data_IF_709412925289
#
_entry.id   IF_709412925289
#
_cell.length_a   1.000
_cell.length_b   1.000
_cell.length_c   1.000
_cell.angle_alpha   90.00
_cell.angle_beta   90.00
_cell.angle_gamma   90.00
#
_symmetry.space_group_name_H-M   'P 1'
#
loop_
_entity.id
_entity.type
_entity.pdbx_description
1 polymer ?
#
# COMPACT_ATOMS: atom_id res chain seq x y z
N UNK A 1 5.16 17.80 -0.32
CA UNK A 1 5.95 16.75 -1.30
C UNK A 1 4.64 15.40 -1.31
N UNK A 2 3.73 15.86 -2.32
CA UNK A 2 2.79 14.88 -2.51
C UNK A 2 2.72 13.53 -3.19
N UNK A 3 3.79 13.54 -3.66
CA UNK A 3 4.40 12.09 -4.37
C UNK A 3 5.12 11.49 -3.30
N UNK A 4 5.63 11.78 -1.50
CA UNK A 4 5.83 11.10 -0.57
C UNK A 4 4.82 10.59 0.11
N UNK A 5 3.77 11.39 0.22
CA UNK A 5 2.47 11.00 0.68
C UNK A 5 1.56 9.95 0.13
N UNK A 6 1.64 9.98 -1.72
CA UNK A 6 1.16 9.22 -2.46
C UNK A 6 1.64 7.60 -1.90
N UNK A 7 3.22 7.50 -1.74
CA UNK A 7 4.03 6.69 -1.99
C UNK A 7 3.86 5.25 -0.42
N UNK A 8 4.12 6.78 0.67
CA UNK A 8 3.96 6.07 2.07
C UNK A 8 2.90 5.42 2.22
N UNK A 9 1.22 6.06 1.42
CA UNK A 9 -0.19 5.34 1.38
C UNK A 9 -0.14 4.01 0.64
N UNK A 10 0.77 4.51 -0.04
CA UNK A 10 0.10 2.95 -0.87
C UNK A 10 1.09 1.63 -0.12
N UNK A 11 2.29 2.21 0.37
CA UNK A 11 3.11 0.91 1.12
C UNK A 11 2.10 0.73 1.98
N UNK A 12 1.70 1.34 3.02
CA UNK A 12 0.76 0.93 4.07
C UNK A 12 -0.94 0.38 3.57
N UNK A 13 -0.93 0.77 2.37
CA UNK A 13 -2.40 -0.12 1.76
C UNK A 13 -1.70 -1.77 1.24
N UNK A 14 -0.59 -1.75 1.08
CA UNK A 14 -0.11 -2.97 -0.25
C UNK A 14 -0.04 -3.90 1.40
N UNK A 15 1.09 -3.43 2.80
CA UNK A 15 0.84 -4.33 3.58
C UNK A 15 -0.21 -4.75 4.76
N UNK A 16 -1.01 -4.08 4.32
CA UNK A 16 -2.67 -4.32 4.98
C UNK A 16 -3.20 -5.64 4.33
N UNK A 17 -3.27 -5.02 3.12
CA UNK A 17 -3.86 -6.34 1.80
C UNK A 17 -3.22 -7.69 1.98
N UNK A 18 -2.36 -7.85 2.37
CA UNK A 18 -1.91 -9.14 3.11
C UNK A 18 -2.05 -9.95 4.73
N UNK A 19 -1.78 -8.03 5.33
CA UNK A 19 -1.21 -8.83 6.88
C UNK A 19 -2.63 -8.93 7.36
N UNK A 20 -3.83 -8.39 7.26
CA UNK A 20 -5.21 -7.87 7.64
C UNK A 20 -5.47 -9.39 7.75
N UNK A 21 -5.93 -10.15 6.28
CA UNK A 21 -6.62 -11.44 6.26
C UNK A 21 -5.35 -12.14 6.86
N UNK A 22 -4.75 -12.27 7.33
CA UNK A 22 -3.65 -12.96 8.18
C UNK A 22 -4.03 -12.90 9.44
N UNK A 23 -4.09 -11.67 9.90
CA UNK A 23 -4.54 -12.08 11.19
C UNK A 23 -5.53 -12.45 11.31
N UNK A 24 -6.39 -11.85 10.87
CA UNK A 24 -8.35 -13.01 10.70
C UNK A 24 -7.77 -14.58 10.89
N UNK A 25 -7.19 -14.89 10.01
CA UNK A 25 -6.70 -16.38 10.56
C UNK A 25 -6.12 -16.48 11.47
N UNK A 26 -5.26 -16.36 12.22
CA UNK A 26 -4.46 -16.10 13.34
C UNK A 26 -5.41 -15.92 14.52
N UNK A 27 -6.57 -14.73 13.93
CA UNK A 27 -7.53 -14.87 15.59
C UNK A 27 -8.89 -16.33 14.84
N UNK A 28 -9.13 -16.73 13.70
CA UNK A 28 -9.57 -17.98 13.88
C UNK A 28 -8.96 -19.43 14.53
N UNK A 29 -7.64 -19.39 14.18
CA UNK A 29 -7.10 -20.44 14.94
C UNK A 29 -6.90 -20.49 16.68
N UNK A 30 -7.21 -19.08 17.14
CA UNK A 30 -6.94 -18.82 18.73
C UNK A 30 -8.24 -19.33 19.00
N UNK A 31 -9.69 -18.99 18.38
CA UNK A 31 -10.79 -19.43 18.51
C UNK A 31 -10.98 -20.66 18.48
N UNK A 32 -10.09 -22.04 18.02
CA UNK A 32 -10.42 -23.43 17.25
C UNK A 32 -10.96 -23.70 16.05
N UNK A 33 -11.75 -22.41 15.08
CA UNK A 33 -11.99 -22.14 14.44
C UNK A 33 -11.93 -22.79 13.13
N UNK A 34 -10.15 -22.79 13.01
CA UNK A 34 -9.79 -23.64 11.68
C UNK A 34 -8.11 -23.95 12.61
N UNK A 35 -8.07 -25.14 11.74
CA UNK A 35 -6.69 -26.13 12.12
C UNK A 35 -5.15 -25.21 12.01
N UNK A 36 -4.21 -26.08 12.70
CA UNK A 36 -3.00 -25.94 12.46
C UNK A 36 -2.81 -25.85 11.22
N UNK A 37 -3.20 -26.40 9.81
CA UNK A 37 -3.07 -27.03 8.73
C UNK A 37 -3.37 -25.93 7.94
N UNK A 38 -4.86 -24.96 8.39
CA UNK A 38 -5.39 -24.15 7.55
C UNK A 38 -4.44 -22.68 7.88
N UNK A 39 -3.92 -22.99 9.12
CA UNK A 39 -2.79 -21.66 9.79
C UNK A 39 -1.88 -21.95 8.67
N UNK A 40 -0.81 -23.36 8.85
CA UNK A 40 0.23 -23.27 7.88
C UNK A 40 0.04 -22.86 6.26
N UNK A 41 -1.18 -23.07 6.01
CA UNK A 41 -1.64 -22.73 4.17
C UNK A 41 -1.38 -21.19 4.42
N UNK A 42 -2.66 -20.40 5.36
CA UNK A 42 -2.40 -18.85 5.45
C UNK A 42 -1.35 -18.35 5.56
N UNK A 43 0.14 -18.85 6.36
CA UNK A 43 0.82 -18.40 6.51
C UNK A 43 2.10 -18.41 5.42
N UNK A 44 1.79 -19.55 4.47
CA UNK A 44 2.50 -19.66 3.32
C UNK A 44 2.01 -18.60 2.45
N UNK A 45 1.00 -18.73 1.95
CA UNK A 45 0.50 -17.46 1.13
C UNK A 45 1.15 -16.34 2.06
N UNK A 46 0.71 -15.78 2.72
CA UNK A 46 1.15 -14.34 3.41
C UNK A 46 2.55 -14.03 2.87
N UNK A 47 3.33 -14.99 3.42
CA UNK A 47 4.65 -15.09 3.37
C UNK A 47 5.25 -14.78 1.70
N UNK A 48 4.51 -15.30 0.74
CA UNK A 48 4.98 -15.76 -0.71
C UNK A 48 4.21 -14.24 -1.22
N UNK A 49 3.30 -13.56 -0.97
CA UNK A 49 2.77 -12.35 -0.99
C UNK A 49 3.27 -10.86 0.04
N UNK A 50 3.92 -11.14 0.66
CA UNK A 50 4.60 -10.37 1.58
C UNK A 50 5.96 -10.43 0.98
N UNK A 51 6.58 -11.02 0.26
CA UNK A 51 8.09 -11.29 -0.35
C UNK A 51 7.79 -10.10 -1.92
N UNK A 52 6.30 -10.57 -2.21
CA UNK A 52 6.54 -9.70 -3.67
C UNK A 52 6.24 -8.25 -3.17
N UNK A 53 5.16 -7.89 -2.53
CA UNK A 53 5.20 -6.52 -2.05
C UNK A 53 6.70 -6.14 -0.91
N UNK A 54 7.50 -6.59 -0.61
CA UNK A 54 8.75 -5.62 -0.22
C UNK A 54 9.56 -5.54 -1.53
N UNK A 55 9.95 -6.93 -2.45
CA UNK A 55 10.36 -6.04 -3.36
C UNK A 55 9.87 -5.22 -4.25
N UNK A 56 8.77 -4.60 -4.58
CA UNK A 56 8.24 -3.79 -4.91
C UNK A 56 8.64 -2.46 -4.22
N UNK A 57 8.28 -2.26 -2.52
CA UNK A 57 8.41 -1.64 -1.77
C UNK A 57 9.53 -1.46 -1.63
N UNK A 58 11.01 -2.06 -1.70
CA UNK A 58 12.10 -1.54 -1.41
C UNK A 58 13.03 -1.71 -2.63
N UNK A 59 12.48 -1.66 -3.52
CA UNK A 59 13.06 -1.54 -5.20
C UNK A 59 13.00 -0.32 -5.81
N UNK A 60 13.11 0.57 -6.89
CA UNK A 60 12.63 1.97 -7.45
C UNK A 60 11.58 2.34 -6.96
N UNK A 61 11.84 3.26 -6.67
CA UNK A 61 10.78 4.46 -6.35
C UNK A 61 9.44 4.62 -7.47
N UNK A 62 9.99 4.87 -9.04
CA UNK A 62 9.18 4.49 -9.86
C UNK A 62 8.40 3.55 -10.31
N UNK A 63 9.10 2.46 -9.62
CA UNK A 63 8.05 0.87 -9.75
C UNK A 63 6.71 1.48 -8.84
N UNK A 64 7.30 1.17 -7.80
CA UNK A 64 6.16 1.59 -6.99
C UNK A 64 4.97 2.91 -7.14
N UNK A 65 5.22 3.97 -7.38
CA UNK A 65 4.94 4.99 -8.10
C UNK A 65 3.99 4.50 -9.50
N UNK A 66 4.32 4.15 -10.42
CA UNK A 66 3.40 3.02 -11.61
C UNK A 66 2.55 2.33 -11.09
N UNK A 67 3.27 1.06 -10.10
CA UNK A 67 2.02 0.41 -9.11
C UNK A 67 0.85 0.99 -8.50
N UNK A 68 1.17 2.00 -7.95
CA UNK A 68 0.20 3.08 -6.62
C UNK A 68 -0.71 3.58 -8.14
N UNK A 69 -0.57 4.01 -9.53
CA UNK A 69 -1.36 4.81 -10.17
C UNK A 69 -1.91 3.63 -11.32
N UNK A 70 -1.56 2.44 -11.12
CA UNK A 70 -1.93 1.18 -11.73
C UNK A 70 -3.03 0.46 -10.98
N UNK A 71 -2.98 0.29 -9.66
CA UNK A 71 -4.02 0.08 -8.93
C UNK A 71 -5.33 0.85 -9.11
N UNK A 72 -5.82 1.06 -10.04
CA UNK A 72 -6.92 2.35 -10.26
C UNK A 72 -7.81 2.22 -9.16
N UNK A 73 -8.41 0.92 -8.35
CA UNK A 73 -9.67 1.45 -7.14
C UNK A 73 -9.08 2.12 -6.10
N UNK A 74 -7.68 1.98 -5.67
CA UNK A 74 -6.69 2.29 -4.44
C UNK A 74 -6.68 3.81 -5.29
N UNK A 75 -6.11 4.29 -5.97
CA UNK A 75 -5.76 5.24 -6.98
C UNK A 75 -7.30 6.44 -6.71
N UNK A 76 -8.09 5.78 -7.28
CA UNK A 76 -9.16 6.98 -7.19
C UNK A 76 -9.49 7.21 -5.73
N UNK A 77 -9.61 5.98 -4.76
CA UNK A 77 -10.13 6.71 -3.60
C UNK A 77 -8.72 7.44 -2.94
N UNK A 78 -7.59 7.08 -3.61
CA UNK A 78 -6.68 8.42 -2.71
C UNK A 78 -7.57 8.75 -3.01
N UNK A 79 -7.03 9.88 -4.18
CA UNK A 79 -7.41 11.37 -4.60
C UNK A 79 -8.59 11.68 -4.37
N UNK A 80 -9.51 10.93 -3.63
CA UNK A 80 -11.03 11.46 -3.05
C UNK A 80 -10.31 12.60 -2.07
N UNK A 81 -9.62 11.61 -1.47
CA UNK A 81 -9.47 12.15 0.16
C UNK A 81 -8.18 12.87 0.16
N UNK A 82 -6.83 12.81 -0.71
CA UNK A 82 -5.74 13.54 -0.99
C UNK A 82 -5.76 14.04 -2.56
N UNK A 83 -5.95 14.77 -2.67
CA UNK A 83 -6.07 15.65 -4.60
C UNK A 83 -4.45 15.69 -4.77
N UNK A 84 -4.37 15.92 -5.87
CA UNK A 84 -3.16 16.53 -5.99
C UNK A 84 -2.94 17.85 -6.01
N UNK A 85 -1.37 18.58 -5.88
CA UNK A 85 -1.67 19.86 -5.42
C UNK A 85 -2.00 19.88 -6.85
N UNK A 86 -2.35 22.28 -6.57
CA UNK A 86 -3.05 22.88 -8.01
C UNK A 86 -1.41 23.12 -8.55
N UNK A 87 -1.67 23.66 -10.31
CA UNK A 87 -0.71 23.72 -10.69
C UNK A 87 -0.61 25.22 -10.03
N UNK A 88 -1.31 25.92 -9.60
CA UNK A 88 -1.33 27.16 -9.01
C UNK A 88 -0.94 27.49 -7.44
N UNK A 89 -0.49 26.33 -6.85
CA UNK A 89 0.85 26.14 -5.73
C UNK A 89 2.69 26.78 -6.36
N UNK A 90 2.86 26.59 -7.44
CA UNK A 90 4.38 26.51 -7.57
C UNK A 90 4.65 28.21 -8.49
N UNK A 91 3.17 29.12 -7.99
CA UNK A 91 3.64 30.39 -8.98
C UNK A 91 3.37 31.51 -7.72
N UNK A 92 4.86 31.21 -7.07
CA UNK A 92 4.83 31.85 -5.44
C UNK A 92 6.36 32.07 -5.08
N UNK A 93 6.83 33.18 -6.17
CA UNK A 93 8.09 34.10 -6.23
C UNK A 93 8.24 35.28 -7.03
N UNK A 94 7.51 36.46 -7.11
CA UNK A 94 7.58 37.79 -8.08
C UNK A 94 9.39 37.79 -8.30
N UNK A 95 9.33 38.15 -9.63
CA UNK A 95 10.83 38.52 -9.79
C UNK A 95 10.65 39.79 -9.33
N UNK A 96 12.01 39.62 -8.30
CA UNK A 96 11.95 41.22 -8.22
C UNK A 96 12.87 41.79 -9.30
N UNK A 97 12.58 43.39 -9.79
CA UNK A 97 12.77 44.28 -10.36
C UNK A 97 14.44 44.83 -10.18
#
# INVERSE_FOLDING_TARGET
MWEETLLAAYRDYLYRRVLTPLAERVDQWRAEDITHEDLDAALHVAHTELQKVYALVTGPRRELAAAAVADRRWYEAFLAEVPPPDDDDDEGAPADE
#
